data_IF_725349647249
#
_entry.id   IF_725349647249
#
_cell.length_a   1.000
_cell.length_b   1.000
_cell.length_c   1.000
_cell.angle_alpha   90.00
_cell.angle_beta   90.00
_cell.angle_gamma   90.00
#
_symmetry.space_group_name_H-M   'P 1'
#
loop_
_entity.id
_entity.type
_entity.pdbx_description
1 polymer ?
#
# COMPACT_ATOMS: atom_id res chain seq x y z
N UNK A 1 36.58 8.79 14.00
CA UNK A 1 35.55 9.02 13.75
C UNK A 1 34.37 7.92 13.86
N UNK A 2 33.29 8.28 14.87
CA UNK A 2 32.18 7.29 14.94
C UNK A 2 31.37 7.20 13.86
N UNK A 3 31.15 6.00 13.08
CA UNK A 3 30.38 5.95 12.41
C UNK A 3 29.02 6.46 12.37
N UNK A 4 27.53 7.54 11.75
CA UNK A 4 26.69 7.87 12.54
C UNK A 4 26.00 6.31 12.20
N UNK A 5 25.01 6.46 13.49
CA UNK A 5 24.41 4.82 13.60
C UNK A 5 23.35 5.11 12.32
N UNK A 6 23.12 3.84 11.84
CA UNK A 6 22.03 3.43 10.63
C UNK A 6 21.09 4.04 11.37
N UNK A 7 20.50 5.21 10.29
CA UNK A 7 19.05 5.61 9.98
C UNK A 7 18.28 4.35 10.70
N UNK A 8 17.18 4.48 11.24
CA UNK A 8 16.11 3.76 12.21
C UNK A 8 14.82 4.18 11.10
N UNK A 9 14.54 3.03 10.71
CA UNK A 9 13.59 2.70 9.86
C UNK A 9 12.52 2.43 10.96
N UNK A 10 11.54 3.15 10.84
CA UNK A 10 9.97 2.80 11.51
C UNK A 10 9.34 2.93 10.70
N UNK A 11 7.24 2.42 11.04
CA UNK A 11 6.50 2.11 10.52
C UNK A 11 5.26 2.68 11.44
N UNK A 12 4.61 3.54 10.68
CA UNK A 12 3.40 3.80 11.65
C UNK A 12 1.89 4.04 10.57
N UNK A 13 0.37 3.54 11.26
CA UNK A 13 -0.18 3.12 9.83
C UNK A 13 -0.80 4.94 9.94
N UNK A 14 -1.67 5.06 8.93
CA UNK A 14 -1.71 6.50 8.41
C UNK A 14 -3.70 6.61 9.35
N UNK A 15 -3.15 7.45 10.72
CA UNK A 15 -4.71 7.93 11.12
C UNK A 15 -4.80 9.67 11.67
N UNK A 16 -5.48 10.13 12.40
CA UNK A 16 -5.65 11.25 12.52
C UNK A 16 -4.13 11.94 13.05
N UNK A 17 -3.28 11.15 13.92
CA UNK A 17 -1.79 11.63 13.89
C UNK A 17 -0.72 11.40 13.58
N UNK A 18 -0.92 10.53 11.87
CA UNK A 18 0.24 10.68 11.27
C UNK A 18 -0.26 11.38 9.84
N UNK A 19 -2.15 11.79 9.49
CA UNK A 19 -2.07 12.78 8.52
C UNK A 19 -0.99 13.86 7.94
N UNK A 20 -0.84 14.57 8.97
CA UNK A 20 0.01 15.26 8.54
C UNK A 20 1.68 15.25 7.45
N UNK A 21 2.17 14.22 7.64
CA UNK A 21 3.26 13.17 7.15
C UNK A 21 2.83 12.80 6.43
N UNK A 22 1.50 12.30 5.82
CA UNK A 22 0.88 11.33 4.89
C UNK A 22 0.88 12.53 3.56
N UNK A 23 0.21 13.74 4.23
CA UNK A 23 0.24 14.53 3.22
C UNK A 23 1.05 15.74 2.74
N UNK A 24 2.81 15.52 3.45
CA UNK A 24 3.94 16.07 2.95
C UNK A 24 4.56 15.14 2.22
N UNK A 25 4.56 14.24 2.48
CA UNK A 25 4.91 13.10 1.46
C UNK A 25 4.53 12.96 0.30
N UNK A 26 2.91 13.15 -0.33
CA UNK A 26 2.04 13.14 -1.20
C UNK A 26 2.14 14.49 -2.14
N UNK A 27 2.30 15.49 -1.40
CA UNK A 27 2.62 16.89 -1.70
C UNK A 27 3.72 16.98 -1.95
N UNK A 28 4.97 16.67 -1.64
CA UNK A 28 6.38 16.56 -2.08
C UNK A 28 6.41 16.89 -3.65
N UNK A 29 8.04 17.10 -3.82
CA UNK A 29 7.73 17.33 -5.45
C UNK A 29 8.35 15.70 -6.42
N UNK A 30 7.33 15.45 -7.02
CA UNK A 30 7.26 13.87 -7.28
C UNK A 30 6.25 12.95 -6.36
N UNK A 31 5.14 13.45 -5.51
CA UNK A 31 4.72 12.90 -4.86
C UNK A 31 2.90 13.05 -5.80
N UNK A 32 2.11 10.88 -5.22
CA UNK A 32 1.19 11.13 -6.50
C UNK A 32 -0.31 12.05 -6.15
N UNK A 33 0.59 13.25 -5.56
CA UNK A 33 -1.37 14.18 -5.31
C UNK A 33 -1.92 14.38 -6.30
N UNK A 34 -1.89 14.33 -6.92
CA UNK A 34 -3.23 13.80 -8.43
C UNK A 34 -3.91 12.19 -8.00
N UNK A 35 -3.51 11.76 -7.42
CA UNK A 35 -4.43 10.17 -7.04
C UNK A 35 -4.68 10.26 -5.57
N UNK A 36 -3.91 10.46 -4.72
CA UNK A 36 -4.38 10.19 -2.94
C UNK A 36 -4.34 8.59 -3.10
N UNK A 37 -3.79 8.13 -3.69
CA UNK A 37 -4.05 6.74 -3.55
C UNK A 37 -5.71 5.87 -3.51
N UNK A 38 -6.90 6.59 -4.55
CA UNK A 38 -7.98 6.37 -4.35
C UNK A 38 -8.30 5.48 -5.52
N UNK A 39 -7.80 5.54 -6.54
CA UNK A 39 -7.64 4.78 -7.88
C UNK A 39 -8.34 3.46 -7.51
N UNK A 40 -8.07 3.06 -6.73
CA UNK A 40 -8.88 1.75 -6.13
C UNK A 40 -9.52 1.49 -5.18
N UNK A 41 -10.05 3.05 -4.31
CA UNK A 41 -10.79 3.41 -3.01
C UNK A 41 -12.29 4.10 -3.53
N UNK A 42 -12.24 4.99 -4.61
CA UNK A 42 -13.24 5.55 -5.30
C UNK A 42 -14.13 5.24 -5.51
N UNK A 43 -15.14 5.12 -5.44
CA UNK A 43 -16.50 4.81 -5.68
C UNK A 43 -16.27 5.46 -6.81
N UNK A 44 -17.16 4.94 -7.98
CA UNK A 44 -17.67 5.03 -9.32
C UNK A 44 -18.20 6.67 -9.28
N UNK A 45 -18.82 7.11 -8.63
CA UNK A 45 -18.86 8.50 -8.12
C UNK A 45 -18.07 9.26 -8.49
N UNK A 46 -17.26 9.13 -7.20
CA UNK A 46 -15.96 9.77 -6.72
C UNK A 46 -14.88 9.55 -7.80
N UNK A 47 -14.75 8.99 -8.75
CA UNK A 47 -13.74 8.56 -9.95
C UNK A 47 -14.07 9.35 -11.11
N UNK A 48 -15.65 9.68 -11.16
CA UNK A 48 -15.36 10.32 -12.25
C UNK A 48 -15.76 12.11 -11.99
N UNK A 49 -16.05 12.54 -10.79
CA UNK A 49 -15.96 13.79 -10.48
C UNK A 49 -15.24 14.22 -9.26
N UNK A 50 -14.23 13.62 -8.66
CA UNK A 50 -12.86 14.24 -7.98
C UNK A 50 -12.13 14.28 -8.75
N UNK A 51 -11.35 15.63 -8.92
CA UNK A 51 -9.94 15.96 -9.03
C UNK A 51 -8.74 15.67 -7.41
N UNK A 52 -7.59 16.41 -7.93
CA UNK A 52 -6.66 16.10 -6.58
C UNK A 52 -7.04 16.67 -5.57
N UNK A 53 -7.43 17.67 -5.55
CA UNK A 53 -7.81 18.13 -3.99
C UNK A 53 -9.08 17.13 -3.81
N UNK A 54 -10.31 16.75 -4.35
CA UNK A 54 -11.36 16.27 -4.28
C UNK A 54 -10.76 15.04 -3.55
N UNK A 55 -9.89 14.08 -4.31
CA UNK A 55 -9.47 12.90 -4.22
C UNK A 55 -9.15 12.79 -2.35
N UNK A 56 -8.20 13.78 -2.03
CA UNK A 56 -7.25 14.25 -0.94
C UNK A 56 -8.18 14.29 0.26
N UNK A 57 -9.66 15.45 0.07
CA UNK A 57 -10.85 15.12 0.91
C UNK A 57 -11.53 14.13 1.02
N UNK A 58 -11.50 13.17 0.08
CA UNK A 58 -12.13 11.77 0.46
C UNK A 58 -11.31 10.30 1.12
N UNK A 59 -9.72 10.70 0.72
CA UNK A 59 -9.21 10.04 1.55
C UNK A 59 -9.28 10.76 2.93
N UNK A 60 -9.15 12.00 3.27
CA UNK A 60 -9.15 12.10 4.73
C UNK A 60 -10.34 11.94 5.50
N UNK A 61 -11.39 11.77 4.88
CA UNK A 61 -12.44 11.86 5.29
C UNK A 61 -12.63 10.41 5.38
N UNK A 62 -11.64 8.98 5.34
CA UNK A 62 -11.76 7.63 5.32
C UNK A 62 -10.73 7.78 6.44
N UNK A 63 -9.70 8.13 6.42
CA UNK A 63 -8.80 8.23 8.02
C UNK A 63 -9.53 8.74 8.74
N UNK A 64 -10.76 9.84 9.04
CA UNK A 64 -11.31 10.21 9.91
C UNK A 64 -12.33 9.33 10.75
N UNK A 65 -12.70 8.57 9.44
CA UNK A 65 -13.75 7.41 9.93
C UNK A 65 -12.83 6.41 10.42
N UNK A 66 -11.64 6.35 10.86
CA UNK A 66 -11.10 5.09 11.24
C UNK A 66 -10.97 3.73 10.35
N UNK A 67 -10.96 4.41 9.02
CA UNK A 67 -10.56 3.31 7.82
C UNK A 67 -9.16 3.03 7.78
N UNK A 68 -8.86 1.71 7.63
CA UNK A 68 -7.23 1.48 7.54
C UNK A 68 -6.87 1.70 5.84
N UNK A 69 -5.90 3.04 5.50
CA UNK A 69 -5.78 2.67 4.42
C UNK A 69 -4.09 2.54 3.51
N UNK A 70 -3.77 2.84 5.12
CA UNK A 70 -1.99 2.19 4.64
C UNK A 70 -1.18 2.27 6.09
N UNK A 71 0.20 2.45 5.61
CA UNK A 71 1.10 2.70 6.15
C UNK A 71 2.24 3.49 5.93
N UNK A 72 3.00 4.30 6.81
CA UNK A 72 3.89 5.32 6.56
C UNK A 72 5.33 4.38 7.05
N UNK A 73 6.29 4.59 6.02
CA UNK A 73 7.60 4.51 6.02
C UNK A 73 8.43 5.02 6.71
N UNK A 74 9.31 5.85 7.93
CA UNK A 74 9.60 7.20 8.56
C UNK A 74 11.74 6.39 8.29
N UNK A 75 11.98 7.28 8.36
CA UNK A 75 13.80 7.73 8.47
C UNK A 75 13.92 8.56 9.52
N UNK A 76 14.10 8.66 10.60
CA UNK A 76 14.92 9.55 11.58
C UNK A 76 13.89 10.81 11.84
N UNK A 77 12.65 10.22 11.58
CA UNK A 77 11.12 10.78 11.71
C UNK A 77 10.20 11.55 10.63
N UNK A 78 11.32 11.06 9.63
CA UNK A 78 10.59 11.61 8.25
C UNK A 78 10.19 10.77 7.82
N UNK A 79 8.76 11.01 6.76
CA UNK A 79 8.02 9.82 6.19
C UNK A 79 8.91 10.02 4.83
N UNK A 80 9.66 8.99 4.39
CA UNK A 80 10.24 8.43 3.83
C UNK A 80 10.11 7.36 2.36
N UNK A 81 8.61 7.07 2.64
CA UNK A 81 7.65 5.85 1.78
C UNK A 81 6.39 5.48 2.24
N UNK A 82 5.53 5.01 1.27
CA UNK A 82 4.16 4.36 1.71
C UNK A 82 3.44 2.99 0.95
N UNK A 83 3.01 2.45 1.78
CA UNK A 83 2.06 1.37 0.92
C UNK A 83 0.81 1.65 1.28
N UNK A 84 -0.50 1.23 0.61
CA UNK A 84 -1.73 1.19 0.55
C UNK A 84 -1.89 -0.57 0.66
N UNK A 85 -2.45 -0.21 2.63
CA UNK A 85 -3.15 -1.87 2.79
C UNK A 85 -4.08 -1.89 3.59
N UNK A 86 -5.15 -2.25 3.24
CA UNK A 86 -6.14 -2.35 4.37
C UNK A 86 -7.36 -3.35 3.81
N UNK A 87 -8.30 -3.90 4.60
CA UNK A 87 -9.61 -5.04 4.44
C UNK A 87 -9.91 -4.48 2.71
N UNK A 88 -9.62 -5.72 2.44
CA UNK A 88 -10.43 -6.21 0.99
C UNK A 88 -11.29 -5.03 0.43
N UNK A 89 -12.39 -5.59 1.37
CA UNK A 89 -13.70 -4.91 1.40
C UNK A 89 -13.97 -3.07 1.21
N UNK A 90 -12.54 -2.95 1.70
CA UNK A 90 -12.87 -1.15 1.39
C UNK A 90 -11.93 -1.20 -0.25
N UNK A 91 -11.68 -1.45 -0.98
CA UNK A 91 -11.48 -1.43 -2.36
C UNK A 91 -12.27 -1.73 -3.45
N UNK A 92 -12.26 -1.27 -4.72
CA UNK A 92 -13.20 -1.60 -5.57
C UNK A 92 -12.58 -3.12 -5.84
N UNK A 93 -13.77 -3.75 -6.49
CA UNK A 93 -13.16 -5.59 -6.80
C UNK A 93 -11.37 -5.11 -7.58
N UNK A 94 -10.54 -5.69 -7.16
CA UNK A 94 -9.22 -6.15 -7.69
C UNK A 94 -8.97 -7.24 -8.01
N UNK A 95 -9.86 -8.08 -8.68
CA UNK A 95 -10.10 -9.27 -9.16
C UNK A 95 -8.86 -10.42 -9.02
N UNK A 96 -8.94 -10.60 -7.27
CA UNK A 96 -8.66 -11.66 -6.61
C UNK A 96 -9.32 -12.96 -6.81
N UNK A 97 -9.28 -14.06 -5.98
CA UNK A 97 -10.06 -15.32 -6.05
C UNK A 97 -11.29 -14.44 -4.75
N UNK A 98 -12.38 -15.25 -4.85
CA UNK A 98 -13.43 -14.95 -3.99
C UNK A 98 -13.06 -15.53 -2.39
N UNK A 99 -13.44 -14.75 -1.26
CA UNK A 99 -13.29 -15.38 0.27
C UNK A 99 -13.60 -16.81 0.46
N UNK A 100 -12.95 -17.40 1.01
CA UNK A 100 -13.04 -18.51 1.59
C UNK A 100 -13.98 -18.32 3.00
N UNK A 101 -14.77 -19.29 2.99
CA UNK A 101 -14.95 -19.41 4.79
C UNK A 101 -14.18 -18.94 5.68
N UNK A 102 -14.30 -18.48 6.58
CA UNK A 102 -13.03 -18.04 8.02
C UNK A 102 -12.00 -17.63 7.50
N UNK A 103 -11.50 -16.62 6.41
CA UNK A 103 -10.96 -15.63 6.31
C UNK A 103 -11.03 -14.41 5.70
N UNK A 104 -10.08 -13.43 6.37
CA UNK A 104 -9.87 -12.28 6.40
C UNK A 104 -9.14 -11.68 5.51
N UNK A 105 -8.94 -11.17 4.42
CA UNK A 105 -8.22 -10.90 3.63
C UNK A 105 -8.08 -9.23 3.57
N UNK A 106 -6.77 -9.07 3.71
CA UNK A 106 -6.33 -7.48 3.39
C UNK A 106 -5.50 -7.66 2.10
N UNK A 107 -5.80 -6.04 1.35
CA UNK A 107 -5.06 -5.80 0.57
C UNK A 107 -4.19 -5.12 0.36
N UNK A 108 -3.02 -5.50 -0.42
CA UNK A 108 -1.65 -4.30 -0.23
C UNK A 108 -1.89 -4.06 -1.74
N UNK A 109 -2.28 -2.65 -2.02
CA UNK A 109 -2.45 -2.39 -3.74
C UNK A 109 -1.43 -1.55 -4.29
N UNK A 110 -1.00 -0.44 -3.36
CA UNK A 110 0.03 0.57 -3.88
C UNK A 110 1.31 0.82 -3.21
N UNK A 111 2.30 1.28 -3.64
CA UNK A 111 3.49 1.67 -3.25
C UNK A 111 3.92 2.69 -3.57
N UNK A 112 4.17 3.81 -2.84
CA UNK A 112 4.70 5.33 -3.09
C UNK A 112 6.22 5.17 -2.78
N UNK A 113 7.06 5.00 -3.38
CA UNK A 113 8.92 5.33 -2.81
C UNK A 113 9.10 6.17 -4.15
N UNK A 114 9.70 7.69 -3.10
CA UNK A 114 10.29 8.73 -3.64
C UNK A 114 11.43 8.88 -4.55
N UNK A 115 11.86 9.14 -5.41
CA UNK A 115 13.08 8.87 -6.58
C UNK A 115 14.22 8.64 -5.48
N UNK A 116 14.91 9.91 -4.56
CA UNK A 116 15.60 9.80 -4.21
C UNK A 116 16.44 8.91 -3.22
N UNK A 117 15.26 7.87 -2.42
CA UNK A 117 15.29 6.65 -1.25
C UNK A 117 14.95 5.28 -2.30
N UNK A 118 14.88 5.03 -3.67
CA UNK A 118 14.88 4.18 -4.21
C UNK A 118 15.96 3.11 -4.63
N UNK A 119 15.86 2.11 -4.47
CA UNK A 119 17.04 1.14 -3.99
C UNK A 119 17.39 0.53 -2.83
N UNK A 120 16.83 1.59 -2.11
CA UNK A 120 17.21 1.03 -0.83
C UNK A 120 16.45 -0.03 0.35
N UNK A 121 15.59 -1.01 -0.14
CA UNK A 121 15.01 -1.91 0.17
C UNK A 121 14.02 -1.57 0.81
N UNK A 122 13.07 -0.40 0.41
CA UNK A 122 12.44 0.16 1.36
C UNK A 122 10.89 -0.57 0.91
N UNK A 123 10.69 -1.08 -0.35
CA UNK A 123 9.48 -2.03 -0.49
C UNK A 123 8.97 -3.32 0.10
N UNK A 124 10.70 -3.68 0.24
CA UNK A 124 10.70 -5.48 0.78
C UNK A 124 10.42 -5.15 2.55
N UNK A 125 10.63 -3.80 3.06
CA UNK A 125 10.49 -3.54 4.53
C UNK A 125 9.14 -3.31 4.61
N UNK A 126 8.37 -2.46 3.23
CA UNK A 126 6.95 -2.07 3.92
C UNK A 126 5.78 -3.41 3.32
N UNK A 127 6.64 -4.54 2.46
CA UNK A 127 5.94 -5.88 2.76
C UNK A 127 5.63 -6.44 3.92
N UNK A 128 6.88 -6.30 4.75
CA UNK A 128 6.73 -7.17 5.89
C UNK A 128 5.77 -6.49 6.68
N UNK A 129 6.23 -5.17 6.79
CA UNK A 129 5.61 -4.51 7.83
C UNK A 129 3.95 -4.53 7.87
N UNK A 130 3.62 -4.37 5.97
CA UNK A 130 2.28 -4.91 5.69
C UNK A 130 1.26 -6.17 5.88
N UNK A 131 2.34 -6.97 6.38
CA UNK A 131 2.15 -8.37 7.15
C UNK A 131 2.24 -8.66 8.24
N UNK A 132 2.78 -7.48 8.74
CA UNK A 132 2.77 -7.26 10.66
C UNK A 132 1.31 -6.72 10.81
N UNK A 133 0.85 -5.50 10.20
CA UNK A 133 -0.36 -4.75 10.71
C UNK A 133 -1.30 -5.40 10.02
N UNK A 134 -1.31 -5.79 8.55
CA UNK A 134 -2.57 -6.56 8.79
C UNK A 134 -2.96 -7.96 9.61
N UNK A 135 -2.16 -9.06 10.03
CA UNK A 135 -2.33 -9.70 11.11
C UNK A 135 -2.80 -9.03 12.21
N UNK A 136 -2.12 -7.94 12.87
CA UNK A 136 -2.48 -7.24 14.38
C UNK A 136 -3.59 -7.04 14.36
N UNK A 137 -4.26 -6.42 13.32
CA UNK A 137 -5.96 -6.34 13.02
C UNK A 137 -6.83 -7.60 12.45
N UNK A 138 -6.15 -8.85 12.87
CA UNK A 138 -7.08 -9.83 12.11
C UNK A 138 -7.18 -10.28 10.88
N UNK A 139 -6.17 -10.06 10.06
CA UNK A 139 -6.14 -10.31 8.74
C UNK A 139 -5.23 -12.24 8.99
N UNK A 140 -5.84 -12.83 8.03
CA UNK A 140 -5.54 -14.34 7.65
C UNK A 140 -4.97 -14.36 6.35
N UNK A 141 -5.17 -13.39 5.23
CA UNK A 141 -4.60 -13.62 4.03
C UNK A 141 -4.35 -12.33 3.57
N UNK A 142 -2.55 -12.49 3.18
CA UNK A 142 -2.54 -10.54 2.64
C UNK A 142 -2.37 -11.05 1.11
N UNK A 143 -3.28 -10.13 0.11
CA UNK A 143 -3.04 -10.74 -1.03
C UNK A 143 -2.82 -9.16 -1.41
N UNK A 144 -2.10 -9.09 -3.21
CA UNK A 144 -1.58 -8.33 -3.68
C UNK A 144 -1.20 -8.30 -5.45
N UNK A 145 -0.98 -7.33 -5.90
CA UNK A 145 -1.04 -7.73 -7.55
C UNK A 145 -0.45 -6.69 -8.19
N UNK A 146 0.46 -7.78 -8.25
CA UNK A 146 2.15 -7.30 -9.05
C UNK A 146 1.78 -7.45 -10.06
N UNK A 147 2.88 -6.81 -11.05
CA UNK A 147 2.87 -7.06 -12.36
C UNK A 147 4.05 -7.39 -12.77
N UNK A 148 4.61 -7.65 -13.93
CA UNK A 148 5.83 -7.94 -14.17
C UNK A 148 7.02 -6.83 -14.69
N UNK A 149 8.12 -7.12 -14.40
CA UNK A 149 8.75 -5.22 -14.94
C UNK A 149 8.82 -4.49 -16.14
N UNK A 150 8.18 -5.16 -17.07
CA UNK A 150 7.97 -4.69 -18.26
C UNK A 150 6.86 -4.03 -18.64
N UNK A 151 5.65 -4.28 -17.68
CA UNK A 151 4.73 -3.99 -17.33
C UNK A 151 4.25 -2.37 -17.53
N UNK A 152 3.43 -1.65 -19.14
CA UNK A 152 3.38 -0.27 -19.13
C UNK A 152 2.59 0.42 -18.06
N UNK A 153 1.80 -0.72 -17.54
CA UNK A 153 1.38 0.25 -16.47
C UNK A 153 0.74 -0.47 -15.23
N UNK A 154 0.24 -0.13 -13.64
CA UNK A 154 0.02 -0.24 -12.60
C UNK A 154 1.50 -1.00 -11.98
N UNK A 155 2.45 -0.31 -12.36
CA UNK A 155 3.75 -1.06 -11.38
C UNK A 155 4.01 -0.04 -10.16
N UNK A 156 3.02 0.72 -9.74
CA UNK A 156 2.71 1.07 -8.36
C UNK A 156 2.27 0.11 -7.14
N UNK A 157 1.86 -1.47 -7.98
CA UNK A 157 1.29 -2.32 -7.05
C UNK A 157 2.65 -3.61 -6.83
N UNK A 158 3.48 -3.13 -7.30
CA UNK A 158 4.41 -3.72 -7.12
C UNK A 158 4.98 -4.26 -8.04
N UNK A 159 6.59 -5.60 -8.10
CA UNK A 159 7.36 -6.43 -8.99
C UNK A 159 6.59 -7.64 -8.72
N UNK A 160 6.66 -8.45 -9.31
CA UNK A 160 6.22 -10.33 -8.86
C UNK A 160 7.63 -10.67 -8.08
N UNK A 161 8.73 -10.01 -8.61
CA UNK A 161 9.99 -10.72 -7.72
C UNK A 161 9.93 -10.05 -6.56
N UNK A 162 9.45 -9.10 -5.92
CA UNK A 162 9.41 -8.83 -4.54
C UNK A 162 8.27 -9.55 -3.43
N UNK A 163 7.39 -10.12 -4.14
CA UNK A 163 6.43 -10.87 -3.77
C UNK A 163 6.76 -12.20 -3.85
N UNK A 164 7.88 -12.91 -5.14
CA UNK A 164 7.93 -14.04 -4.69
C UNK A 164 9.34 -13.84 -3.54
N UNK A 165 9.96 -13.28 -3.29
CA UNK A 165 11.67 -12.75 -2.40
C UNK A 165 10.35 -12.93 -0.89
N UNK A 166 9.50 -12.52 -0.67
CA UNK A 166 8.45 -12.70 0.49
C UNK A 166 7.71 -13.60 0.78
N UNK A 167 7.71 -14.70 -0.03
CA UNK A 167 6.94 -16.08 0.05
C UNK A 167 5.79 -15.95 0.01
N UNK A 168 5.25 -15.40 -1.27
CA UNK A 168 3.96 -15.25 -1.84
C UNK A 168 4.47 -16.51 -3.01
N UNK A 169 2.45 -16.55 -3.12
CA UNK A 169 2.29 -17.50 -4.15
C UNK A 169 1.30 -17.07 -4.78
N UNK A 170 1.24 -17.38 -6.08
CA UNK A 170 0.50 -16.87 -7.31
C UNK A 170 -1.13 -18.14 -6.99
N UNK A 171 -1.98 -17.02 -6.74
CA UNK A 171 -3.16 -17.81 -6.86
C UNK A 171 -3.93 -17.65 -8.17
N UNK A 172 -3.87 -16.39 -8.89
CA UNK A 172 -4.90 -16.23 -10.34
C UNK A 172 -4.12 -14.94 -11.41
N UNK A 173 -5.33 -14.43 -11.78
CA UNK A 173 -4.50 -13.52 -12.33
C UNK A 173 -5.96 -12.29 -12.62
N UNK A 174 -5.47 -10.66 -12.68
CA UNK A 174 -6.35 -9.92 -12.57
C UNK A 174 -6.76 -9.59 -13.99
N UNK A 175 -7.21 -9.47 -14.81
CA UNK A 175 -7.14 -8.85 -16.42
C UNK A 175 -5.38 -9.41 -17.31
N UNK A 176 -5.14 -8.79 -17.73
CA UNK A 176 -4.24 -9.12 -18.71
C UNK A 176 -2.64 -9.12 -17.99
N UNK A 177 -2.46 -7.99 -17.10
CA UNK A 177 -1.32 -7.69 -16.63
C UNK A 177 -0.98 -7.96 -15.39
N UNK A 178 -1.92 -7.89 -14.25
CA UNK A 178 -1.59 -7.76 -12.89
C UNK A 178 -1.75 -9.58 -12.67
N UNK A 179 -1.22 -10.10 -11.83
CA UNK A 179 -1.20 -11.40 -11.19
C UNK A 179 -1.59 -11.14 -9.48
N UNK A 180 -2.18 -11.80 -9.37
CA UNK A 180 -3.06 -11.73 -8.05
C UNK A 180 -2.26 -12.94 -7.35
N UNK A 181 -1.26 -12.55 -5.98
CA UNK A 181 -0.17 -13.56 -5.55
C UNK A 181 -0.89 -13.23 -3.93
N UNK A 182 -1.35 -14.09 -3.21
CA UNK A 182 -1.25 -14.39 -1.74
C UNK A 182 -0.58 -14.96 -0.96
N UNK A 183 -0.54 -14.75 0.47
CA UNK A 183 0.30 -15.39 1.47
C UNK A 183 -0.36 -15.50 2.78
N UNK A 184 -1.05 -16.37 3.27
CA UNK A 184 -1.02 -16.87 4.63
C UNK A 184 -0.57 -16.45 5.70
N UNK A 185 -1.31 -15.55 6.42
CA UNK A 185 -0.42 -14.85 7.78
C UNK A 185 -1.02 -15.98 8.97
N UNK A 186 0.14 -16.91 9.23
CA UNK A 186 0.17 -17.61 10.72
C UNK A 186 -0.16 -16.64 11.75
N UNK A 187 -0.91 -17.04 12.56
CA UNK A 187 -0.49 -16.55 13.89
C UNK A 187 0.59 -16.99 14.68
#
# INVERSE_FOLDING_TARGET
MPGRPAAQLSFRPVDGSTWADFERLFEARGGPKYCWCMAWRATAEEARRLDGPGRKKAMRRRVQAGVPVGILAYRDREPVAWCSIAPRSTYRPLGGPEEAPGESIWSLVCFFVPRPVRGQGLVGSLIREAEAYARGNGATVLEAYPVDPESPSYRFMGQVRWFKQADYREVSRAGTRRHVYRKLLVS
#
